data_IF_540412322069
#
_entry.id   IF_540412322069
#
_cell.length_a   1.000
_cell.length_b   1.000
_cell.length_c   1.000
_cell.angle_alpha   90.00
_cell.angle_beta   90.00
_cell.angle_gamma   90.00
#
_symmetry.space_group_name_H-M   'P 1'
#
loop_
_entity.id
_entity.type
_entity.pdbx_description
1 polymer ?
#
# COMPACT_ATOMS: atom_id res chain seq x y z
N UNK A 1 -15.55 9.50 -6.89
CA UNK A 1 -14.79 7.96 -7.27
C UNK A 1 -13.60 8.40 -7.33
N UNK A 2 -13.19 7.26 -6.77
CA UNK A 2 -11.43 7.37 -6.95
C UNK A 2 -11.10 6.16 -6.74
N UNK A 3 -10.41 5.18 -7.68
CA UNK A 3 -10.35 3.90 -7.99
C UNK A 3 -8.71 3.66 -8.25
N UNK A 4 -7.93 2.72 -7.70
CA UNK A 4 -6.52 2.58 -8.61
C UNK A 4 -6.50 0.91 -8.39
N UNK A 5 -5.82 0.59 -9.59
CA UNK A 5 -6.14 -0.90 -10.05
C UNK A 5 -4.22 -0.90 -10.11
N UNK A 6 -3.80 -2.23 -9.57
CA UNK A 6 -2.17 -2.57 -9.68
C UNK A 6 -2.17 -3.43 -9.87
N UNK A 7 -1.96 -3.70 -11.59
CA UNK A 7 -1.44 -5.36 -11.80
C UNK A 7 0.04 -5.57 -12.36
N UNK A 8 0.14 -7.17 -11.82
CA UNK A 8 1.83 -7.39 -12.19
C UNK A 8 2.93 -6.38 -12.31
N UNK A 9 3.20 -5.90 -11.36
CA UNK A 9 4.05 -5.34 -10.71
C UNK A 9 5.90 -5.86 -10.46
N UNK A 10 5.95 -6.25 -11.57
CA UNK A 10 7.20 -7.60 -11.63
C UNK A 10 8.46 -6.48 -11.00
N UNK A 11 8.63 -5.94 -11.29
CA UNK A 11 9.86 -4.69 -10.83
C UNK A 11 9.57 -3.49 -9.56
N UNK A 12 8.29 -3.81 -9.14
CA UNK A 12 8.11 -2.53 -8.14
C UNK A 12 8.28 -2.99 -6.70
N UNK A 13 9.04 -2.57 -5.85
CA UNK A 13 9.11 -2.67 -4.38
C UNK A 13 8.39 -2.01 -3.52
N UNK A 14 8.21 -0.50 -4.24
CA UNK A 14 7.43 0.03 -3.63
C UNK A 14 6.17 1.13 -4.69
N UNK A 15 4.69 1.34 -4.92
CA UNK A 15 3.55 1.60 -5.66
C UNK A 15 4.13 3.20 -5.84
N UNK A 16 3.71 3.92 -4.33
CA UNK A 16 3.92 5.22 -4.35
C UNK A 16 4.87 5.58 -3.75
N UNK A 17 5.52 6.96 -4.21
CA UNK A 17 6.49 7.52 -2.90
C UNK A 17 5.45 7.95 -2.23
N UNK A 18 6.18 8.47 -0.92
CA UNK A 18 5.36 8.86 0.44
C UNK A 18 4.74 10.39 -0.33
N UNK A 19 5.44 11.00 -1.04
CA UNK A 19 5.26 12.38 -1.71
C UNK A 19 3.53 12.48 -2.45
N UNK A 20 3.69 11.47 -3.16
CA UNK A 20 2.59 11.08 -4.41
C UNK A 20 1.48 10.65 -3.39
N UNK A 21 1.19 9.66 -2.34
CA UNK A 21 0.68 9.00 -1.24
C UNK A 21 -0.14 10.12 -0.29
N UNK A 22 0.52 10.97 -0.02
CA UNK A 22 -0.33 12.48 0.84
C UNK A 22 -0.89 13.13 -0.72
N UNK A 23 -1.11 12.94 -1.70
CA UNK A 23 -2.06 13.41 -2.32
C UNK A 23 -3.35 12.83 -2.72
N UNK A 24 -3.59 11.40 -2.23
CA UNK A 24 -4.27 10.67 -2.79
C UNK A 24 -5.77 10.20 -1.36
N UNK A 25 -6.02 12.29 -0.77
CA UNK A 25 -7.13 11.83 0.09
C UNK A 25 -8.22 11.74 -0.24
N UNK A 26 -8.74 11.52 -1.56
CA UNK A 26 -9.72 11.23 -2.05
C UNK A 26 -10.01 9.33 -2.62
N UNK A 27 -9.14 8.42 -2.36
CA UNK A 27 -8.46 7.34 -2.86
C UNK A 27 -9.39 6.53 -1.66
N UNK A 28 -10.52 5.74 -2.65
CA UNK A 28 -11.48 5.00 -2.18
C UNK A 28 -11.46 3.61 -1.93
N UNK A 29 -10.76 3.34 -3.37
CA UNK A 29 -10.61 1.66 -3.49
C UNK A 29 -9.36 1.52 -4.21
N UNK A 30 -8.04 0.78 -3.18
CA UNK A 30 -6.92 0.20 -3.95
C UNK A 30 -6.69 -1.06 -3.72
N UNK A 31 -6.74 -1.60 -4.91
CA UNK A 31 -6.78 -3.29 -5.42
C UNK A 31 -5.38 -3.36 -6.34
N UNK A 32 -4.72 -4.36 -5.60
CA UNK A 32 -2.84 -4.84 -5.73
C UNK A 32 -3.26 -6.39 -6.03
N UNK A 33 -2.31 -6.71 -6.94
CA UNK A 33 -2.68 -7.85 -7.48
C UNK A 33 -1.27 -8.39 -8.64
N UNK A 34 -0.87 -10.09 -8.44
CA UNK A 34 0.39 -10.51 -8.92
C UNK A 34 1.62 -9.66 -8.94
N UNK A 35 1.68 -8.93 -7.88
CA UNK A 35 3.22 -8.14 -7.90
C UNK A 35 3.68 -9.06 -7.05
N UNK A 36 4.71 -9.78 -7.24
CA UNK A 36 5.36 -11.01 -6.20
C UNK A 36 6.58 -10.16 -5.24
N UNK A 37 7.48 -9.32 -5.96
CA UNK A 37 8.18 -8.56 -5.71
C UNK A 37 8.47 -7.45 -4.24
N UNK A 38 6.85 -7.20 -4.22
CA UNK A 38 6.31 -6.08 -3.73
C UNK A 38 6.01 -6.20 -2.12
N UNK A 39 7.01 -5.00 -1.80
CA UNK A 39 7.69 -5.13 -0.13
C UNK A 39 6.75 -3.86 0.83
N UNK A 40 6.34 -3.04 -0.02
CA UNK A 40 5.57 -1.92 0.35
C UNK A 40 4.39 -1.22 -0.19
N UNK A 41 3.09 -0.97 -0.27
CA UNK A 41 2.54 0.19 -0.94
C UNK A 41 3.07 1.11 -1.20
N UNK A 42 3.49 2.17 -0.73
CA UNK A 42 3.91 3.21 -0.09
C UNK A 42 5.29 3.11 0.89
N UNK A 43 6.50 3.82 -0.12
CA UNK A 43 7.79 3.94 0.32
C UNK A 43 7.48 4.36 1.81
N UNK A 44 8.85 4.01 2.60
CA UNK A 44 9.26 5.51 4.11
C UNK A 44 9.77 6.19 3.55
N UNK A 45 9.79 7.63 2.99
CA UNK A 45 10.74 8.54 2.48
C UNK A 45 11.71 9.13 3.81
N UNK A 46 11.43 8.42 5.09
CA UNK A 46 12.33 9.00 6.47
C UNK A 46 11.80 8.42 7.45
N UNK A 47 12.94 8.67 8.46
CA UNK A 47 12.59 8.02 9.68
C UNK A 47 12.28 6.46 10.06
N UNK A 48 13.36 6.39 11.17
CA UNK A 48 13.92 4.62 11.41
C UNK A 48 12.80 4.08 11.79
N UNK A 49 12.97 2.59 11.13
CA UNK A 49 11.58 1.48 11.16
C UNK A 49 11.95 1.06 12.44
N UNK A 50 11.45 0.44 13.26
CA UNK A 50 11.63 -0.21 14.42
C UNK A 50 11.32 -1.71 13.27
N UNK A 51 12.08 -2.80 13.47
CA UNK A 51 11.55 -3.77 12.44
C UNK A 51 10.38 -4.42 12.31
N UNK A 52 9.45 -4.04 13.06
CA UNK A 52 8.10 -4.74 13.49
C UNK A 52 6.83 -4.59 13.42
N UNK A 53 6.91 -2.75 13.07
CA UNK A 53 5.27 -2.48 12.62
C UNK A 53 5.24 -1.66 11.59
N UNK A 54 5.19 -2.77 10.46
CA UNK A 54 3.76 -2.33 9.63
C UNK A 54 4.03 -1.39 8.27
N UNK A 55 4.37 -2.31 7.52
CA UNK A 55 5.31 -2.29 5.91
C UNK A 55 4.12 -2.01 4.70
N UNK A 56 2.71 -1.29 5.06
CA UNK A 56 2.12 -0.98 3.87
C UNK A 56 1.97 0.46 3.76
N UNK A 57 1.57 1.07 4.83
CA UNK A 57 1.68 2.33 4.54
C UNK A 57 2.41 3.40 5.84
N UNK A 58 3.01 4.46 5.62
CA UNK A 58 3.89 5.03 6.48
C UNK A 58 2.51 5.28 7.57
N UNK A 59 2.33 5.56 9.17
CA UNK A 59 1.45 6.05 9.61
C UNK A 59 1.22 7.54 9.45
N UNK A 60 1.86 8.63 9.03
CA UNK A 60 1.89 9.76 8.06
C UNK A 60 0.61 9.96 7.04
N UNK A 61 0.69 8.70 6.29
CA UNK A 61 -0.03 8.47 4.82
C UNK A 61 -1.36 8.11 4.98
N UNK A 62 -0.84 7.16 6.21
CA UNK A 62 -2.52 6.13 6.63
C UNK A 62 -3.40 7.46 7.34
N UNK A 63 -2.63 8.48 7.67
CA UNK A 63 -3.99 9.41 8.69
C UNK A 63 -4.84 10.11 7.38
N UNK A 64 -4.05 10.56 6.54
CA UNK A 64 -4.42 11.18 4.87
C UNK A 64 -5.56 10.39 4.24
N UNK A 65 -5.44 9.29 3.91
CA UNK A 65 -5.96 7.96 3.44
C UNK A 65 -7.75 8.10 3.79
N UNK A 66 -8.42 8.78 4.23
CA UNK A 66 -9.37 8.95 5.46
C UNK A 66 -10.86 8.16 4.50
N UNK A 67 -10.59 8.33 3.26
CA UNK A 67 -11.78 7.44 2.25
C UNK A 67 -11.61 6.76 1.97
N UNK A 68 -10.52 6.02 1.93
CA UNK A 68 -9.88 4.40 1.62
C UNK A 68 -11.16 3.56 2.61
N UNK A 69 -11.74 2.53 1.68
CA UNK A 69 -12.82 1.80 2.23
C UNK A 69 -12.45 0.67 1.96
N UNK A 70 -11.30 0.28 0.47
CA UNK A 70 -11.46 -0.93 0.00
C UNK A 70 -9.85 -1.03 -0.17
N UNK A 71 -9.40 -2.19 0.64
CA UNK A 71 -7.42 -2.50 0.05
C UNK A 71 -7.89 -3.70 0.34
N UNK A 72 -7.57 -4.47 -1.62
CA UNK A 72 -7.28 -5.99 -1.58
C UNK A 72 -5.93 -5.49 -2.08
N UNK A 73 -5.26 -7.14 -1.44
CA UNK A 73 -4.05 -7.21 -1.92
C UNK A 73 -3.97 -8.52 -1.79
N UNK A 74 -3.38 -9.21 -3.30
CA UNK A 74 -3.59 -10.44 -4.26
C UNK A 74 -2.14 -10.90 -4.54
N UNK A 75 -1.66 -11.90 -4.54
CA UNK A 75 -0.66 -12.60 -5.11
C UNK A 75 0.53 -11.23 -4.93
N UNK A 76 0.77 -10.77 -3.83
CA UNK A 76 1.64 -9.82 -3.87
C UNK A 76 3.12 -10.29 -2.80
N UNK A 77 3.26 -11.39 -2.75
CA UNK A 77 4.87 -11.46 -2.35
C UNK A 77 4.32 -11.17 -0.60
N UNK A 78 4.84 -10.82 -0.14
CA UNK A 78 5.10 -10.43 1.72
C UNK A 78 4.03 -9.98 2.10
N UNK A 79 3.16 -9.02 1.31
CA UNK A 79 2.21 -7.61 1.88
C UNK A 79 0.61 -8.76 1.62
N UNK A 80 0.95 -9.81 0.98
CA UNK A 80 -0.77 -11.02 1.21
C UNK A 80 -0.56 -11.30 2.56
N UNK A 81 0.48 -11.61 3.21
CA UNK A 81 0.43 -11.98 4.56
C UNK A 81 0.10 -11.08 5.48
N UNK A 82 0.54 -9.78 5.17
CA UNK A 82 0.29 -8.82 6.48
C UNK A 82 -1.14 -8.01 6.81
N UNK A 83 -2.03 -8.24 5.03
CA UNK A 83 -3.12 -8.05 5.42
C UNK A 83 -4.50 -9.38 6.07
N UNK A 84 -5.11 -8.51 7.01
CA UNK A 84 -6.01 -9.69 7.42
C UNK A 84 -7.04 -10.04 5.88
N UNK A 85 -7.12 -11.61 5.71
CA UNK A 85 -8.19 -12.00 5.14
C UNK A 85 -9.83 -11.24 5.57
N UNK A 86 -10.66 -10.54 4.68
CA UNK A 86 -11.77 -10.39 4.56
C UNK A 86 -12.81 -11.68 4.68
N UNK A 87 -13.57 -12.43 5.66
CA UNK A 87 -14.09 -13.09 5.95
C UNK A 87 -15.38 -13.20 5.17
#
# INVERSE_FOLDING_TARGET
>A
MELVIMDSCESLKNIFPASVAKGLQQLRELIVWNCEILEEIVANEGVETTPDLKNIFPASVAKGLQQLRELSVENCGILEKLLPRKE
#
